data_IF_140718723180
#
_entry.id   IF_140718723180
#
_cell.length_a   1.000
_cell.length_b   1.000
_cell.length_c   1.000
_cell.angle_alpha   90.00
_cell.angle_beta   90.00
_cell.angle_gamma   90.00
#
_symmetry.space_group_name_H-M   'P 1'
#
loop_
_entity.id
_entity.type
_entity.pdbx_description
1 polymer ?
#
# COMPACT_ATOMS: atom_id res chain seq x y z
N UNK A 1 -7.28 -5.76 2.52
CA UNK A 1 -6.73 -4.50 3.89
C UNK A 1 -6.04 -3.94 2.74
N UNK A 2 -5.64 -2.42 3.03
CA UNK A 2 -5.08 -1.85 1.53
C UNK A 2 -4.76 -1.03 2.19
N UNK A 3 -3.46 -0.40 1.82
CA UNK A 3 -1.98 0.48 2.00
C UNK A 3 -2.37 1.60 0.62
N UNK A 4 -3.20 2.93 1.61
CA UNK A 4 -3.62 4.03 1.34
C UNK A 4 -2.07 4.88 0.65
N UNK A 5 -1.99 5.58 -0.37
CA UNK A 5 -0.80 6.61 -0.46
C UNK A 5 -1.19 7.86 -1.08
N UNK A 6 -0.28 8.96 -0.81
CA UNK A 6 -0.62 10.42 -1.46
C UNK A 6 -0.63 10.44 -2.61
N UNK A 7 0.84 9.92 -3.01
CA UNK A 7 1.04 10.00 -4.41
C UNK A 7 0.81 8.41 -5.17
N UNK A 8 0.79 8.77 -6.16
CA UNK A 8 0.71 7.71 -7.08
C UNK A 8 2.29 6.86 -7.66
N UNK A 9 3.47 7.51 -7.50
CA UNK A 9 5.29 6.86 -7.45
C UNK A 9 4.82 5.72 -5.72
N UNK A 10 4.62 6.66 -4.86
CA UNK A 10 4.66 5.83 -3.46
C UNK A 10 3.98 4.56 -3.65
N UNK A 11 2.80 4.68 -4.36
CA UNK A 11 2.76 2.96 -4.83
C UNK A 11 2.95 1.84 -5.28
N UNK A 12 3.80 2.31 -6.43
CA UNK A 12 4.80 1.49 -7.35
C UNK A 12 5.81 1.32 -6.51
N UNK A 13 6.95 2.40 -5.54
CA UNK A 13 7.66 2.22 -4.88
C UNK A 13 7.44 0.91 -4.03
N UNK A 14 6.37 0.97 -3.25
CA UNK A 14 5.65 0.27 -2.19
C UNK A 14 5.52 -1.34 -3.15
N UNK A 15 5.04 -1.13 -3.80
CA UNK A 15 4.72 -2.55 -4.65
C UNK A 15 6.02 -3.34 -4.74
N UNK A 16 6.98 -2.47 -5.39
CA UNK A 16 8.40 -3.36 -5.35
C UNK A 16 9.28 -3.75 -4.27
N UNK A 17 9.02 -2.60 -2.94
CA UNK A 17 9.80 -3.37 -2.02
C UNK A 17 8.85 -4.58 -1.70
N UNK A 18 7.48 -4.66 -1.54
CA UNK A 18 7.00 -5.89 -1.13
C UNK A 18 6.99 -6.92 -1.56
N UNK A 19 7.36 -6.76 -3.24
CA UNK A 19 7.10 -7.79 -3.86
C UNK A 19 8.92 -8.70 -3.65
N UNK A 20 9.34 -7.77 -3.89
CA UNK A 20 11.14 -8.24 -3.44
C UNK A 20 11.15 -8.86 -2.51
N UNK A 21 10.29 -8.69 -1.41
CA UNK A 21 10.63 -9.51 -0.08
C UNK A 21 9.34 -10.47 0.04
N UNK A 22 8.91 -11.12 -1.20
CA UNK A 22 7.77 -12.54 -1.23
C UNK A 22 6.82 -12.09 -1.10
N UNK A 23 5.87 -10.79 -0.55
CA UNK A 23 4.89 -10.36 -0.50
C UNK A 23 3.88 -10.36 -1.77
N UNK A 24 2.47 -10.60 -1.55
CA UNK A 24 1.96 -10.67 -3.18
C UNK A 24 1.33 -9.40 -2.87
N UNK A 25 0.75 -8.46 -3.64
CA UNK A 25 0.47 -7.32 -3.79
C UNK A 25 -0.66 -7.15 -4.95
N UNK A 26 -1.12 -6.31 -5.05
CA UNK A 26 -2.50 -5.72 -6.09
C UNK A 26 -2.67 -4.36 -6.17
N UNK A 27 -2.80 -3.89 -7.53
CA UNK A 27 -2.93 -2.29 -7.39
C UNK A 27 -4.71 -2.26 -7.61
N UNK A 28 -4.85 -1.58 -7.21
CA UNK A 28 -6.63 -1.75 -6.77
C UNK A 28 -6.85 -0.24 -7.13
N UNK A 29 -8.04 0.43 -7.22
CA UNK A 29 -8.81 1.53 -6.94
C UNK A 29 -9.16 1.49 -5.42
N UNK A 30 -8.37 2.86 -5.12
CA UNK A 30 -8.26 3.46 -3.35
C UNK A 30 -9.61 3.59 -2.94
N UNK A 31 -10.17 2.37 -1.51
CA UNK A 31 -11.32 2.61 -1.52
C UNK A 31 -12.21 3.75 -0.42
N UNK A 32 -11.38 4.67 -0.50
CA UNK A 32 -11.53 6.37 0.92
C UNK A 32 -11.75 7.41 -0.52
N UNK A 33 -12.54 8.07 -0.41
CA UNK A 33 -13.11 9.31 -1.63
C UNK A 33 -12.36 10.22 -0.88
N UNK A 34 -10.91 10.57 -0.61
CA UNK A 34 -10.35 11.36 0.18
C UNK A 34 -9.71 12.24 -0.79
N UNK A 35 -9.81 13.19 -1.13
CA UNK A 35 -8.78 13.81 -2.39
C UNK A 35 -7.40 14.26 -1.96
N UNK A 36 -7.10 13.46 -0.85
CA UNK A 36 -5.67 13.98 -0.28
C UNK A 36 -4.55 12.51 -0.76
N UNK A 37 -5.49 11.36 -1.36
CA UNK A 37 -4.79 10.34 -1.47
C UNK A 37 -4.82 10.00 -2.75
N UNK A 38 -4.38 9.39 -3.47
CA UNK A 38 -4.32 8.83 -4.90
C UNK A 38 -5.40 8.04 -5.19
N UNK A 39 -5.52 8.11 -6.74
CA UNK A 39 -6.70 7.18 -7.25
C UNK A 39 -6.13 5.34 -7.09
N UNK A 40 -5.00 5.54 -6.96
CA UNK A 40 -4.95 3.60 -6.53
C UNK A 40 -4.43 3.32 -5.11
N UNK A 41 -4.29 1.99 -4.76
CA UNK A 41 -4.07 1.92 -3.76
C UNK A 41 -3.11 0.58 -3.88
N UNK A 42 -2.42 -0.24 -3.10
CA UNK A 42 -2.05 -1.34 -2.14
C UNK A 42 -3.27 -2.48 -1.56
N UNK A 43 -3.39 -3.57 -2.38
CA UNK A 43 -4.30 -4.48 -1.12
C UNK A 43 -3.50 -5.80 -0.86
N UNK A 44 -3.13 -6.33 0.11
CA UNK A 44 -2.99 -7.09 0.65
C UNK A 44 -3.43 -8.06 1.22
N UNK A 45 -2.62 -9.12 2.00
CA UNK A 45 -3.86 -10.40 3.08
C UNK A 45 -2.96 -9.47 4.12
N UNK A 46 -4.31 -9.36 5.12
CA UNK A 46 -4.47 -9.01 6.42
C UNK A 46 -3.28 -10.07 7.56
N UNK A 47 -2.86 -11.11 7.02
CA UNK A 47 -1.90 -11.60 7.84
C UNK A 47 -0.43 -11.32 7.31
N UNK A 48 -0.33 -10.71 6.27
CA UNK A 48 0.89 -10.08 5.85
C UNK A 48 1.23 -8.17 6.18
N UNK A 49 0.28 -8.05 6.82
CA UNK A 49 0.25 -6.39 7.42
C UNK A 49 1.75 -6.38 8.19
N UNK A 50 1.84 -7.15 9.74
CA UNK A 50 3.00 -6.95 9.92
C UNK A 50 4.05 -6.73 9.42
N UNK A 51 4.35 -7.59 8.22
CA UNK A 51 5.85 -7.31 7.67
C UNK A 51 6.21 -6.08 6.88
N UNK A 52 4.39 -5.93 6.00
CA UNK A 52 4.22 -4.99 5.24
C UNK A 52 4.98 -3.64 5.80
N UNK A 53 4.52 -3.38 6.94
CA UNK A 53 4.36 -1.90 7.76
C UNK A 53 5.76 -1.79 8.15
N UNK A 54 6.54 -2.61 8.56
CA UNK A 54 7.80 -2.69 9.05
C UNK A 54 8.91 -2.36 7.33
N UNK A 55 8.45 -2.86 6.64
CA UNK A 55 8.94 -2.49 5.10
C UNK A 55 8.99 -1.11 4.61
N UNK A 56 7.25 -0.95 4.88
CA UNK A 56 7.15 0.73 4.37
C UNK A 56 7.27 1.51 5.27
N UNK A 57 8.10 1.75 6.63
CA UNK A 57 8.39 2.11 7.73
C UNK A 57 8.64 3.92 7.39
N UNK A 58 9.43 3.58 6.19
CA UNK A 58 9.80 5.06 5.73
C UNK A 58 9.15 5.78 4.59
N UNK A 59 7.92 5.46 4.46
CA UNK A 59 6.92 5.56 3.97
C UNK A 59 5.43 6.42 4.38
N UNK A 60 4.78 7.52 3.97
CA UNK A 60 3.30 7.71 4.54
C UNK A 60 2.42 7.33 3.52
N UNK A 61 1.56 6.46 4.64
CA UNK A 61 0.60 5.94 3.99
C UNK A 61 -0.79 5.80 5.09
N UNK A 62 -1.77 5.23 4.84
CA UNK A 62 -2.88 4.75 5.72
C UNK A 62 -3.63 3.29 5.66
N UNK A 63 -3.50 2.87 6.56
CA UNK A 63 -4.12 1.25 6.08
C UNK A 63 -5.43 1.23 6.25
N UNK A 64 -6.37 0.80 5.26
CA UNK A 64 -7.82 0.52 4.96
C UNK A 64 -8.16 -0.46 5.33
N UNK A 65 -8.87 -0.88 6.22
CA UNK A 65 -9.65 -2.50 6.04
C UNK A 65 -10.46 -2.72 5.30
#
# INVERSE_FOLDING_TARGET
MYFVFYRTNDVFAAEELLQNSGIKTEIVPTPVQDKAYCGVCLKISSHELEKSTVLLSNMDYRVVE
#
